data_IF_370145794472
#
_entry.id   IF_370145794472
#
_cell.length_a   1.000
_cell.length_b   1.000
_cell.length_c   1.000
_cell.angle_alpha   90.00
_cell.angle_beta   90.00
_cell.angle_gamma   90.00
#
_symmetry.space_group_name_H-M   'P 1'
#
loop_
_entity.id
_entity.type
_entity.pdbx_description
1 polymer ?
#
# COMPACT_ATOMS: atom_id res chain seq x y z
N UNK A 1 -13.52 -5.85 -6.42
CA UNK A 1 -14.48 -4.74 -6.06
C UNK A 1 -15.37 -3.75 -7.12
N UNK A 2 -14.78 -4.05 -8.28
CA UNK A 2 -15.54 -3.12 -9.57
C UNK A 2 -16.28 -3.77 -10.19
N UNK A 3 -17.32 -3.64 -10.13
CA UNK A 3 -18.40 -4.33 -11.09
C UNK A 3 -18.38 -4.12 -12.45
N UNK A 4 -17.71 -3.06 -12.92
CA UNK A 4 -17.69 -3.12 -14.34
C UNK A 4 -16.00 -2.38 -14.08
N UNK A 5 -15.18 -2.48 -15.86
CA UNK A 5 -14.49 -1.11 -16.00
C UNK A 5 -14.51 -0.32 -16.68
N UNK A 6 -15.68 -0.26 -17.08
CA UNK A 6 -15.85 0.77 -18.76
C UNK A 6 -15.85 2.25 -17.83
N UNK A 7 -15.29 3.13 -18.43
CA UNK A 7 -14.87 4.35 -18.56
C UNK A 7 -16.07 5.39 -17.73
N UNK A 8 -17.63 4.81 -17.99
CA UNK A 8 -18.84 5.38 -17.55
C UNK A 8 -19.12 5.10 -16.36
N UNK A 9 -18.75 3.76 -15.91
CA UNK A 9 -18.73 3.11 -14.56
C UNK A 9 -17.88 4.31 -13.63
N UNK A 10 -16.85 3.74 -13.87
CA UNK A 10 -16.05 4.59 -12.76
C UNK A 10 -15.96 6.14 -13.20
N UNK A 11 -16.22 6.61 -13.89
CA UNK A 11 -16.61 8.55 -13.46
C UNK A 11 -18.03 8.40 -13.01
N UNK A 12 -18.97 7.74 -12.98
CA UNK A 12 -20.04 7.88 -12.38
C UNK A 12 -19.58 7.27 -10.59
N UNK A 13 -18.72 6.54 -9.99
CA UNK A 13 -17.88 6.65 -8.76
C UNK A 13 -17.05 7.56 -8.38
N UNK A 14 -16.16 7.86 -9.38
CA UNK A 14 -15.86 9.06 -9.20
C UNK A 14 -16.90 10.65 -8.75
N UNK A 15 -17.68 10.65 -9.84
CA UNK A 15 -19.15 11.82 -9.30
C UNK A 15 -19.77 11.53 -7.99
N UNK A 16 -20.00 10.30 -8.01
CA UNK A 16 -20.76 9.77 -6.79
C UNK A 16 -19.28 10.47 -5.36
N UNK A 17 -18.15 10.05 -4.77
CA UNK A 17 -17.76 10.47 -4.31
C UNK A 17 -17.41 11.90 -4.23
N UNK A 18 -17.22 12.52 -5.28
CA UNK A 18 -17.55 13.84 -5.21
C UNK A 18 -18.65 14.62 -4.57
N UNK A 19 -20.06 14.27 -4.97
CA UNK A 19 -21.33 14.91 -4.85
C UNK A 19 -21.45 14.56 -3.33
N UNK A 20 -21.06 13.57 -2.36
CA UNK A 20 -20.87 12.84 -1.12
C UNK A 20 -19.32 13.78 -0.50
N UNK A 21 -18.56 15.00 -1.01
CA UNK A 21 -17.85 15.53 -0.63
C UNK A 21 -16.52 14.26 0.51
N UNK A 22 -16.83 13.41 -0.42
CA UNK A 22 -15.39 12.04 -0.20
C UNK A 22 -14.64 12.08 -1.61
N UNK A 23 -13.27 11.96 -0.92
CA UNK A 23 -12.02 12.16 -1.31
C UNK A 23 -11.77 10.63 -1.52
N UNK A 24 -11.26 10.13 -2.39
CA UNK A 24 -10.80 8.19 -3.29
C UNK A 24 -9.48 8.48 -2.61
N UNK A 25 -8.94 8.00 -1.36
CA UNK A 25 -7.63 7.81 -0.73
C UNK A 25 -6.48 6.96 -1.81
N UNK A 26 -7.07 6.29 -2.19
CA UNK A 26 -6.04 5.00 -2.92
C UNK A 26 -6.95 4.07 -3.46
N UNK A 27 -6.11 3.25 -4.49
CA UNK A 27 -6.95 1.89 -4.75
C UNK A 27 -6.12 0.87 -4.45
N UNK A 28 -6.73 -0.48 -3.83
CA UNK A 28 -5.38 -1.75 -4.20
C UNK A 28 -5.60 -2.36 -5.07
N UNK A 29 -4.63 -3.13 -5.50
CA UNK A 29 -4.62 -4.12 -6.35
C UNK A 29 -3.76 -5.46 -6.19
N UNK A 30 -4.12 -6.44 -6.96
CA UNK A 30 -3.61 -7.82 -6.36
C UNK A 30 -2.32 -8.03 -7.86
N UNK A 31 -1.55 -8.26 -7.60
CA UNK A 31 -0.02 -8.40 -8.50
C UNK A 31 0.70 -8.68 -7.76
N UNK A 32 2.21 -9.47 -8.37
CA UNK A 32 3.24 -9.90 -8.50
C UNK A 32 4.84 -9.56 -9.69
N UNK A 33 5.34 -8.95 -9.31
CA UNK A 33 6.45 -8.45 -9.40
C UNK A 33 7.35 -9.63 -9.67
N UNK A 34 7.57 -10.71 -8.88
CA UNK A 34 8.26 -11.92 -9.04
C UNK A 34 8.94 -12.67 -10.11
N UNK A 35 8.00 -12.49 -11.25
CA UNK A 35 8.19 -13.20 -12.19
C UNK A 35 9.41 -12.95 -13.06
N UNK A 36 10.14 -14.12 -13.56
CA UNK A 36 11.24 -13.57 -14.43
C UNK A 36 10.34 -13.24 -15.66
N UNK A 37 11.06 -12.64 -16.81
CA UNK A 37 11.39 -12.43 -18.02
C UNK A 37 10.70 -13.26 -19.39
N UNK A 38 9.34 -13.42 -19.60
CA UNK A 38 8.25 -13.68 -20.52
C UNK A 38 6.61 -13.81 -19.89
N UNK A 39 6.01 -14.73 -20.66
CA UNK A 39 4.50 -13.97 -20.62
C UNK A 39 4.02 -13.82 -19.16
N UNK A 40 3.86 -14.38 -17.97
CA UNK A 40 3.81 -14.72 -16.77
C UNK A 40 3.95 -12.76 -16.30
N UNK A 41 5.49 -12.56 -16.81
CA UNK A 41 5.25 -11.20 -16.27
C UNK A 41 4.84 -10.04 -16.72
N UNK A 42 5.16 -10.21 -18.47
CA UNK A 42 4.13 -9.52 -19.53
C UNK A 42 2.98 -9.37 -18.74
N UNK A 43 2.08 -10.13 -18.71
CA UNK A 43 0.92 -10.33 -18.10
C UNK A 43 0.41 -9.45 -16.78
N UNK A 44 1.58 -9.59 -16.21
CA UNK A 44 1.69 -8.79 -14.74
C UNK A 44 1.83 -7.36 -14.94
N UNK A 45 2.84 -6.81 -15.66
CA UNK A 45 3.05 -5.52 -15.77
C UNK A 45 1.93 -4.64 -16.54
N UNK A 46 1.39 -5.74 -17.59
CA UNK A 46 0.10 -4.91 -18.40
C UNK A 46 -1.02 -5.14 -17.64
N UNK A 47 -1.43 -5.93 -16.86
CA UNK A 47 -2.46 -5.48 -15.70
C UNK A 47 -2.39 -4.70 -14.46
N UNK A 48 -0.90 -4.64 -14.04
CA UNK A 48 -0.78 -2.72 -13.53
C UNK A 48 -0.44 -1.95 -14.27
N UNK A 49 0.07 -1.63 -15.35
CA UNK A 49 -0.72 -0.24 -16.19
C UNK A 49 -2.13 0.09 -16.40
N UNK A 50 -2.76 -1.20 -16.94
CA UNK A 50 -4.53 -1.08 -17.30
C UNK A 50 -5.37 -1.02 -16.25
N UNK A 51 -4.71 -0.90 -14.74
CA UNK A 51 -5.30 -0.40 -13.31
C UNK A 51 -5.12 0.83 -13.24
N UNK A 52 -3.35 1.30 -13.62
CA UNK A 52 -3.29 2.45 -13.21
C UNK A 52 -4.02 4.05 -14.28
N UNK A 53 -4.49 3.13 -15.48
CA UNK A 53 -5.52 3.84 -16.11
C UNK A 53 -6.85 3.99 -15.60
N UNK A 54 -7.32 3.00 -14.88
CA UNK A 54 -8.64 3.04 -14.48
C UNK A 54 -8.00 3.68 -13.34
N UNK A 55 -7.15 4.01 -12.19
CA UNK A 55 -7.15 4.55 -11.17
C UNK A 55 -7.22 6.04 -11.56
N UNK A 56 -6.19 6.49 -12.21
CA UNK A 56 -6.43 8.14 -13.15
C UNK A 56 -7.25 8.71 -13.25
N UNK A 57 -8.61 7.66 -14.59
CA UNK A 57 -9.74 8.15 -14.32
C UNK A 57 -10.81 8.29 -13.60
N UNK A 58 -10.57 7.19 -11.95
CA UNK A 58 -11.43 7.06 -10.72
C UNK A 58 -11.03 8.45 -9.90
N UNK A 59 -9.87 9.27 -10.58
CA UNK A 59 -9.28 10.68 -9.62
C UNK A 59 -8.77 9.91 -8.21
N UNK A 60 -8.31 8.94 -8.09
CA UNK A 60 -7.16 8.49 -7.28
C UNK A 60 -5.85 8.53 -7.30
N UNK A 61 -5.28 9.30 -6.21
CA UNK A 61 -3.59 9.45 -6.52
C UNK A 61 -2.88 8.35 -6.67
N UNK A 62 -3.35 7.73 -6.04
CA UNK A 62 -2.21 6.38 -5.17
C UNK A 62 -3.31 4.82 -5.70
N UNK A 63 -2.01 4.21 -5.92
CA UNK A 63 -2.51 2.78 -6.09
C UNK A 63 -1.59 2.07 -5.04
N UNK A 64 -2.15 1.58 -4.50
CA UNK A 64 -1.48 -0.04 -3.65
C UNK A 64 -1.36 -1.01 -4.73
N UNK A 65 -0.04 -1.50 -4.49
CA UNK A 65 1.21 -2.39 -5.31
C UNK A 65 1.62 -3.55 -4.38
N UNK A 66 1.40 -4.56 -4.83
CA UNK A 66 2.66 -5.91 -4.07
C UNK A 66 4.14 -5.77 -4.37
N UNK A 67 4.92 -5.84 -3.99
CA UNK A 67 6.26 -6.75 -4.61
C UNK A 67 6.29 -7.86 -5.08
N UNK A 68 5.55 -9.12 -4.14
CA UNK A 68 5.61 -10.35 -4.46
C UNK A 68 6.65 -11.35 -3.83
N UNK A 69 6.43 -12.40 -3.89
CA UNK A 69 7.80 -13.40 -3.03
C UNK A 69 8.64 -14.18 -4.39
N UNK A 70 9.45 -14.44 -3.77
CA UNK A 70 10.26 -15.28 -4.42
C UNK A 70 9.58 -16.82 -5.11
N UNK A 71 10.35 -17.01 -6.39
CA UNK A 71 9.62 -18.11 -6.69
C UNK A 71 10.31 -19.61 -6.36
N UNK A 72 9.49 -20.73 -6.66
CA UNK A 72 10.45 -22.07 -6.14
C UNK A 72 11.65 -21.93 -7.20
N UNK A 73 13.17 -22.32 -6.76
CA UNK A 73 13.86 -22.44 -7.21
C UNK A 73 14.56 -21.18 -7.01
N UNK A 74 14.41 -19.79 -6.94
CA UNK A 74 14.79 -18.76 -7.36
C UNK A 74 15.09 -17.88 -5.57
N UNK A 75 16.51 -17.21 -5.53
CA UNK A 75 16.70 -16.29 -4.39
C UNK A 75 15.68 -14.98 -3.92
N UNK A 76 15.70 -15.09 -2.56
CA UNK A 76 15.49 -13.30 -2.61
C UNK A 76 15.92 -12.15 -3.13
N UNK A 77 17.63 -12.15 -3.28
CA UNK A 77 18.00 -11.44 -4.09
C UNK A 77 17.65 -11.45 -5.78
N UNK A 78 17.33 -12.17 -6.54
CA UNK A 78 16.66 -12.68 -7.82
C UNK A 78 15.32 -11.88 -7.67
N UNK A 79 14.49 -12.32 -6.91
CA UNK A 79 13.06 -11.65 -6.66
C UNK A 79 13.48 -10.23 -6.63
N UNK A 80 14.32 -9.58 -5.79
CA UNK A 80 14.58 -8.43 -5.65
C UNK A 80 14.64 -7.72 -7.15
N UNK A 81 15.41 -8.24 -7.28
CA UNK A 81 15.99 -7.77 -8.98
C UNK A 81 15.06 -7.42 -9.98
N UNK A 82 13.77 -8.51 -9.74
CA UNK A 82 12.90 -8.82 -10.91
C UNK A 82 11.94 -7.68 -10.54
N UNK A 83 11.70 -7.64 -9.20
CA UNK A 83 10.82 -6.67 -8.63
C UNK A 83 10.99 -5.14 -9.13
N UNK A 84 12.51 -4.76 -9.01
CA UNK A 84 12.75 -3.51 -8.99
C UNK A 84 12.93 -3.10 -10.69
N UNK A 85 13.28 -3.90 -11.56
CA UNK A 85 12.88 -3.71 -13.10
C UNK A 85 11.58 -3.90 -13.48
N UNK A 86 10.29 -4.48 -12.85
CA UNK A 86 9.24 -4.00 -12.93
C UNK A 86 8.36 -3.04 -12.32
N UNK A 87 8.93 -2.94 -11.39
CA UNK A 87 8.68 -1.67 -10.28
C UNK A 87 9.23 0.01 -11.64
N UNK A 88 10.19 -0.26 -11.95
CA UNK A 88 10.82 1.15 -12.64
C UNK A 88 9.92 1.21 -13.83
N UNK A 89 9.68 0.48 -14.50
CA UNK A 89 8.41 0.06 -15.68
C UNK A 89 7.52 0.87 -15.63
N UNK A 90 6.75 -0.06 -14.55
CA UNK A 90 5.59 0.72 -14.18
C UNK A 90 5.40 2.19 -13.42
N UNK A 91 6.48 2.03 -12.61
CA UNK A 91 6.69 3.56 -11.97
C UNK A 91 6.97 4.79 -13.10
N UNK A 92 7.32 4.46 -14.06
CA UNK A 92 7.45 5.59 -15.24
C UNK A 92 5.81 5.79 -16.11
N UNK A 93 5.14 4.37 -16.04
CA UNK A 93 3.80 4.58 -17.17
C UNK A 93 3.52 5.47 -15.64
N UNK A 94 3.00 4.93 -14.73
CA UNK A 94 2.01 5.74 -13.44
C UNK A 94 2.50 7.15 -13.94
N UNK A 95 4.19 7.77 -13.39
CA UNK A 95 3.86 8.94 -13.75
C UNK A 95 3.69 10.05 -14.47
N UNK A 96 3.46 9.02 -15.87
CA UNK A 96 2.84 10.01 -17.43
C UNK A 96 1.37 9.76 -16.55
N UNK A 97 0.39 9.40 -16.19
CA UNK A 97 -0.74 9.18 -15.71
C UNK A 97 -1.00 10.15 -14.36
N UNK A 98 0.59 10.81 -13.81
CA UNK A 98 0.11 11.37 -12.29
C UNK A 98 -0.54 10.82 -11.38
N UNK A 99 0.01 9.30 -10.81
CA UNK A 99 -0.77 8.09 -10.52
C UNK A 99 0.49 7.62 -9.51
N UNK A 100 0.92 7.79 -8.23
CA UNK A 100 1.57 7.21 -7.69
C UNK A 100 1.94 5.62 -7.17
N UNK A 101 2.39 5.27 -7.37
CA UNK A 101 2.61 3.73 -6.65
C UNK A 101 2.67 4.12 -5.56
N UNK A 102 2.03 2.80 -4.37
CA UNK A 102 2.59 2.95 -3.07
C UNK A 102 2.71 1.20 -2.87
N UNK A 103 4.07 0.59 -2.58
CA UNK A 103 4.43 -0.83 -2.41
C UNK A 103 3.98 -1.12 -1.10
N UNK A 104 3.24 -1.68 -0.66
CA UNK A 104 2.73 -2.53 0.50
C UNK A 104 3.87 -3.20 1.18
N UNK A 105 4.26 -2.87 2.50
CA UNK A 105 5.21 -4.28 3.51
C UNK A 105 4.27 -5.24 3.75
N UNK A 106 3.99 -6.18 2.49
CA UNK A 106 3.17 -7.21 3.18
C UNK A 106 3.97 -8.51 2.81
N UNK A 107 4.43 -9.26 3.38
CA UNK A 107 5.54 -10.10 3.57
C UNK A 107 6.74 -10.51 2.52
N UNK A 108 6.21 -11.79 2.00
CA UNK A 108 7.31 -12.08 0.68
C UNK A 108 8.92 -11.19 1.10
N UNK A 109 9.16 -10.38 0.10
CA UNK A 109 10.27 -9.67 -0.49
C UNK A 109 10.34 -8.52 0.46
N UNK A 110 9.19 -8.02 1.39
CA UNK A 110 8.75 -6.59 2.19
C UNK A 110 8.71 -6.97 3.38
N UNK A 111 8.96 -8.61 3.63
CA UNK A 111 8.63 -8.95 4.81
C UNK A 111 9.91 -7.94 6.32
N UNK A 112 10.28 -7.29 6.10
CA UNK A 112 11.13 -6.44 6.98
C UNK A 112 11.29 -5.02 6.30
N UNK A 113 11.38 -3.94 7.02
CA UNK A 113 11.95 -3.09 6.67
C UNK A 113 13.03 -2.56 5.59
N UNK A 114 13.99 -3.00 6.05
CA UNK A 114 15.36 -2.94 5.25
C UNK A 114 15.00 -3.45 3.57
N UNK A 115 14.21 -4.83 3.69
CA UNK A 115 13.68 -5.46 2.54
C UNK A 115 12.91 -4.13 1.72
N UNK A 116 11.54 -3.82 2.03
CA UNK A 116 11.06 -3.01 1.61
C UNK A 116 12.09 -1.73 1.16
N UNK A 117 12.69 -0.63 2.17
CA UNK A 117 14.05 0.28 1.64
C UNK A 117 14.45 -0.05 0.69
N UNK A 118 15.21 -1.36 0.44
CA UNK A 118 16.32 -2.02 -0.53
C UNK A 118 15.33 -1.75 -2.05
N UNK A 119 14.22 -2.34 -1.84
CA UNK A 119 13.30 -1.73 -3.23
C UNK A 119 13.10 -0.65 -3.37
N UNK A 120 12.25 0.20 -3.18
CA UNK A 120 12.30 1.68 -2.87
C UNK A 120 13.15 2.18 -3.50
N UNK A 121 14.62 2.59 -2.52
CA UNK A 121 16.16 2.64 -3.25
C UNK A 121 16.35 2.11 -4.26
N UNK A 122 16.33 0.94 -4.69
CA UNK A 122 16.52 0.00 -6.10
C UNK A 122 15.71 0.87 -7.24
N UNK A 123 14.18 1.04 -7.01
CA UNK A 123 13.51 1.95 -8.15
C UNK A 123 13.82 3.56 -8.08
N UNK A 124 14.27 3.89 -7.47
CA UNK A 124 14.61 5.65 -7.41
C UNK A 124 13.59 6.00 -8.35
N UNK A 125 12.33 6.05 -7.69
CA UNK A 125 11.20 6.66 -8.82
C UNK A 125 10.49 7.85 -7.80
N UNK A 126 10.54 8.91 -7.99
CA UNK A 126 9.73 9.94 -7.61
C UNK A 126 7.93 9.37 -7.72
N UNK A 127 7.84 8.67 -8.33
CA UNK A 127 6.19 7.92 -8.42
C UNK A 127 6.34 6.77 -7.94
N UNK A 128 6.97 6.13 -7.14
CA UNK A 128 7.29 4.88 -5.88
C UNK A 128 7.16 5.59 -4.63
N UNK A 129 6.42 5.51 -4.01
CA UNK A 129 7.02 5.22 -2.33
C UNK A 129 6.00 3.73 -1.47
N UNK A 130 5.58 3.99 -0.50
CA UNK A 130 5.07 3.27 0.85
C UNK A 130 3.93 3.12 1.07
N UNK A 131 2.74 2.04 0.96
CA UNK A 131 2.14 1.95 1.75
C UNK A 131 2.08 1.08 2.65
N UNK A 132 2.04 2.31 3.78
CA UNK A 132 2.52 1.54 4.81
C UNK A 132 0.99 1.23 5.80
N UNK A 133 1.56 -0.50 5.65
CA UNK A 133 0.68 -1.25 6.78
C UNK A 133 1.17 -1.20 7.78
N UNK A 134 0.47 -0.80 9.04
CA UNK A 134 0.89 -0.56 10.34
C UNK A 134 1.29 -1.79 11.52
N UNK A 135 0.06 -2.99 10.72
CA UNK A 135 0.27 -4.35 11.15
C UNK A 135 0.92 -5.55 10.33
N UNK A 136 1.67 -5.24 9.41
CA UNK A 136 1.84 -5.79 8.42
C UNK A 136 3.84 -6.62 8.73
N UNK A 137 4.35 -5.59 9.49
CA UNK A 137 5.54 -5.55 10.34
C UNK A 137 5.69 -6.82 11.52
N UNK A 138 6.06 -7.88 11.87
CA UNK A 138 6.18 -8.91 12.52
C UNK A 138 7.08 -9.16 13.84
N UNK A 139 8.32 -7.90 13.27
CA UNK A 139 9.66 -8.36 14.23
C UNK A 139 9.67 -6.06 14.20
N UNK A 140 9.97 -6.18 15.30
CA UNK A 140 10.31 -4.86 15.87
C UNK A 140 9.32 -3.57 15.18
N UNK A 141 7.87 -4.26 15.41
CA UNK A 141 6.92 -3.91 14.50
C UNK A 141 7.21 -1.74 14.54
N UNK A 142 7.46 -1.37 15.69
CA UNK A 142 7.46 -0.01 15.67
C UNK A 142 8.55 0.65 15.43
N UNK A 143 9.40 0.43 15.43
CA UNK A 143 10.98 0.80 14.73
C UNK A 143 11.10 0.36 13.45
N UNK A 144 10.31 -0.34 12.70
CA UNK A 144 9.94 -0.70 11.26
C UNK A 144 9.07 0.58 10.81
N UNK A 145 8.34 0.62 11.31
CA UNK A 145 7.48 1.77 11.13
C UNK A 145 8.18 3.25 11.09
N UNK A 146 8.75 3.38 12.34
CA UNK A 146 10.07 4.49 12.12
C UNK A 146 10.53 4.43 11.07
N UNK A 147 11.20 3.52 10.51
CA UNK A 147 12.14 3.09 9.32
C UNK A 147 11.87 3.56 8.09
N UNK A 148 10.26 3.16 7.82
CA UNK A 148 9.52 3.46 6.34
C UNK A 148 8.52 4.09 6.45
N UNK A 149 8.18 4.93 7.14
CA UNK A 149 7.43 6.00 7.39
C UNK A 149 7.89 7.53 6.55
N UNK A 150 9.16 7.72 6.53
CA UNK A 150 9.39 8.71 5.59
C UNK A 150 9.34 8.40 4.41
N UNK A 151 9.23 7.00 3.70
CA UNK A 151 8.85 6.73 2.49
C UNK A 151 7.40 6.67 2.22
N UNK A 152 6.36 7.03 2.95
CA UNK A 152 5.41 6.81 3.05
C UNK A 152 3.80 7.67 1.67
N UNK A 153 3.38 7.13 0.85
CA UNK A 153 2.59 8.08 0.26
C UNK A 153 1.14 7.63 0.76
N UNK A 154 1.23 6.71 1.02
CA UNK A 154 0.08 6.03 1.65
C UNK A 154 -0.22 4.90 3.01
N UNK A 155 -0.95 5.21 4.29
CA UNK A 155 -0.82 4.67 4.88
C UNK A 155 -2.00 3.85 5.70
N UNK A 156 -2.09 2.37 6.32
CA UNK A 156 -3.08 1.42 6.16
C UNK A 156 -3.11 1.42 7.88
N UNK A 157 -4.07 1.53 8.68
CA UNK A 157 -3.97 1.74 10.14
C UNK A 157 -4.17 0.10 10.42
N UNK A 158 -3.73 -1.05 11.16
CA UNK A 158 -4.77 -2.07 11.31
C UNK A 158 -5.36 -1.70 13.04
N UNK A 159 -6.34 -2.48 12.98
CA UNK A 159 -6.52 -2.17 14.56
C UNK A 159 -6.15 -3.25 15.38
N UNK A 160 -5.35 -3.95 15.35
CA UNK A 160 -4.34 -4.71 15.79
C UNK A 160 -3.11 -4.76 14.76
N UNK A 161 -2.16 -4.95 16.12
CA UNK A 161 -0.57 -5.67 15.74
C UNK A 161 0.21 -6.34 16.35
N UNK A 162 0.71 -7.59 15.63
CA UNK A 162 1.42 -8.99 16.31
C UNK A 162 2.88 -8.13 16.33
N UNK A 163 3.21 -8.94 17.28
CA UNK A 163 4.41 -8.65 17.47
C UNK A 163 5.40 -10.02 17.71
N UNK A 164 6.34 -10.50 16.82
CA UNK A 164 6.37 -12.33 16.23
C UNK A 164 5.59 -13.28 16.36
N UNK A 165 5.30 -14.31 17.81
CA UNK A 165 5.09 -15.35 18.16
C UNK A 165 3.31 -14.75 18.83
N UNK A 166 3.82 -13.41 19.76
CA UNK A 166 2.80 -13.16 20.76
C UNK A 166 1.34 -13.40 20.26
N UNK A 167 0.46 -12.86 21.66
CA UNK A 167 -0.97 -12.84 20.60
C UNK A 167 -1.24 -11.18 20.38
N UNK A 168 -2.01 -10.77 19.41
CA UNK A 168 -2.30 -9.69 18.81
C UNK A 168 -2.95 -8.80 19.33
N UNK A 169 -2.42 -7.23 20.07
CA UNK A 169 -2.76 -6.66 20.72
C UNK A 169 -2.84 -5.32 20.12
N UNK A 170 -3.84 -4.16 20.61
CA UNK A 170 -4.88 -3.38 20.23
C UNK A 170 -3.68 -2.49 19.91
N UNK A 171 -3.58 -2.10 18.32
CA UNK A 171 -2.27 -1.04 17.91
C UNK A 171 -2.34 0.19 18.79
N UNK A 172 -1.37 0.80 18.93
CA UNK A 172 -1.07 2.36 19.70
C UNK A 172 -1.22 3.56 19.01
N UNK A 173 -2.41 3.79 18.57
CA UNK A 173 -2.50 4.70 17.48
C UNK A 173 -2.19 6.19 18.05
N UNK A 174 -1.93 6.60 18.76
CA UNK A 174 -0.99 7.66 19.44
C UNK A 174 0.60 7.35 19.23
N UNK A 175 1.10 6.39 19.66
CA UNK A 175 2.25 6.01 18.67
C UNK A 175 2.73 5.99 17.35
N UNK A 176 1.41 5.76 16.73
CA UNK A 176 1.61 5.68 15.13
C UNK A 176 1.85 6.93 14.53
N UNK A 177 0.29 7.56 15.38
CA UNK A 177 0.44 9.08 14.93
C UNK A 177 1.63 9.80 15.08
N UNK A 178 2.26 9.57 16.31
CA UNK A 178 3.54 10.34 16.79
C UNK A 178 4.94 10.05 15.01
N UNK A 179 4.80 8.60 15.07
CA UNK A 179 5.42 7.95 14.26
C UNK A 179 5.46 8.71 12.74
N UNK A 180 3.66 9.16 12.49
CA UNK A 180 4.08 9.91 10.77
C UNK A 180 4.40 11.15 11.19
N UNK A 181 3.99 11.57 12.30
CA UNK A 181 3.86 13.25 12.44
C UNK A 181 6.03 13.58 12.21
N UNK A 182 6.46 12.77 13.16
CA UNK A 182 7.79 12.80 12.73
C UNK A 182 8.68 13.01 11.74
N UNK A 183 7.95 11.82 10.73
CA UNK A 183 8.59 11.66 9.56
C UNK A 183 7.51 12.68 8.64
N UNK A 184 6.60 13.53 8.75
CA UNK A 184 6.23 14.77 8.31
C UNK A 184 4.77 13.94 7.42
N UNK A 185 5.02 13.11 7.63
CA UNK A 185 3.84 12.21 6.50
C UNK A 185 2.58 13.54 6.71
N UNK A 186 1.49 13.57 5.18
CA UNK A 186 0.40 14.47 5.26
C UNK A 186 -0.43 13.66 3.80
N UNK A 187 -0.14 12.60 4.10
CA UNK A 187 -1.69 11.55 3.37
C UNK A 187 -2.04 11.44 3.87
N UNK A 188 -3.09 10.73 2.96
CA UNK A 188 -4.07 9.57 4.04
C UNK A 188 -3.80 9.06 4.80
N UNK A 189 -4.64 8.63 6.15
CA UNK A 189 -4.62 7.81 6.99
C UNK A 189 -5.73 6.66 6.65
N UNK A 190 -5.66 5.99 6.33
CA UNK A 190 -7.01 4.51 6.50
C UNK A 190 -7.25 3.90 7.53
N UNK A 191 -7.94 3.73 8.17
CA UNK A 191 -8.57 2.68 9.22
C UNK A 191 -8.73 1.20 8.08
N UNK A 192 -7.71 -0.04 8.79
CA UNK A 192 -7.98 -1.46 8.25
C UNK A 192 -8.54 -1.92 9.16
N UNK A 193 -9.89 -2.25 9.77
CA UNK A 193 -10.71 -3.37 10.06
C UNK A 193 -10.24 -4.54 9.81
N UNK A 194 -9.45 -5.38 10.35
CA UNK A 194 -9.73 -7.15 10.35
C UNK A 194 -10.11 -7.46 11.79
N UNK A 195 -10.59 -7.52 12.18
CA UNK A 195 -11.06 -8.09 13.81
C UNK A 195 -12.53 -8.80 13.55
N UNK A 196 -12.87 -9.47 15.07
CA UNK A 196 -13.89 -10.72 14.93
C UNK A 196 -15.06 -9.79 15.33
N UNK A 197 -15.18 -8.43 15.85
CA UNK A 197 -16.11 -7.42 16.32
C UNK A 197 -16.85 -7.15 14.94
N UNK A 198 -18.31 -7.13 15.10
CA UNK A 198 -19.43 -6.79 13.93
C UNK A 198 -18.60 -5.18 13.25
N UNK A 199 -17.87 -5.16 11.95
CA UNK A 199 -17.38 -3.95 11.60
C UNK A 199 -18.40 -2.73 11.66
N UNK A 200 -19.64 -2.62 11.39
CA UNK A 200 -20.48 -1.85 11.49
C UNK A 200 -20.68 -0.99 13.23
N UNK A 201 -19.98 -1.96 14.28
CA UNK A 201 -20.30 -1.60 15.35
C UNK A 201 -18.69 -0.59 15.86
N UNK A 202 -17.79 -1.44 15.33
CA UNK A 202 -16.31 -1.63 15.68
C UNK A 202 -15.57 -0.29 14.94
N UNK A 203 -15.80 -0.42 13.49
CA UNK A 203 -15.53 0.73 12.58
C UNK A 203 -15.53 1.93 13.32
N UNK A 204 -16.37 2.35 13.28
CA UNK A 204 -17.25 4.13 14.07
C UNK A 204 -16.44 4.51 15.18
N UNK A 205 -16.08 3.42 16.38
CA UNK A 205 -15.09 3.44 17.64
C UNK A 205 -13.70 3.62 17.15
N UNK A 206 -13.43 2.97 16.49
CA UNK A 206 -11.50 2.81 16.42
C UNK A 206 -11.28 3.86 14.72
N UNK A 207 -12.16 4.92 14.02
CA UNK A 207 -12.33 5.69 13.61
C UNK A 207 -11.92 7.14 14.20
N UNK A 208 -12.59 7.29 15.82
CA UNK A 208 -12.89 8.26 16.78
C UNK A 208 -11.29 8.11 17.27
N UNK A 209 -10.51 7.18 17.65
CA UNK A 209 -9.87 6.75 18.13
C UNK A 209 -8.68 6.96 17.39
N UNK A 210 -8.74 6.93 16.21
CA UNK A 210 -7.33 7.31 15.26
C UNK A 210 -7.28 8.91 15.24
N UNK A 211 -8.96 9.33 15.16
CA UNK A 211 -8.97 10.97 14.66
C UNK A 211 -8.33 11.38 16.14
N UNK A 212 -8.74 11.29 17.02
CA UNK A 212 -8.18 11.94 18.30
C UNK A 212 -6.56 11.79 18.39
N UNK A 213 -6.17 10.38 18.02
CA UNK A 213 -4.47 10.07 17.85
C UNK A 213 -3.64 11.14 16.53
N UNK A 214 -4.72 11.59 15.75
CA UNK A 214 -4.00 12.70 14.59
C UNK A 214 -4.31 13.65 15.00
N UNK A 215 -5.05 14.07 15.81
CA UNK A 215 -5.43 15.70 15.96
C UNK A 215 -3.84 16.49 16.92
#
# INVERSE_FOLDING_TARGET
>A
YFRDKSPGYICSLRRRAYVNGLAISGSPLGNDFCHPPGPARDKQLAHVKAWIDVVALLGSQTIRVFAGKAKKGSSEAEALKLAIAGLKEVSEYAGKKGVLLAIENHGGITSTADQLLALVKGVDSPWLGVNLDTGNFHTDVYASLEKAAPYAVAVQVKVHIREGKKAAEEADFKRIAAILKRAGYRGYVALEYEAKEDPLKAVPRYLDKLREALA
#
